data_IF_361899451507
#
_entry.id   IF_361899451507
#
_cell.length_a   1.000
_cell.length_b   1.000
_cell.length_c   1.000
_cell.angle_alpha   90.00
_cell.angle_beta   90.00
_cell.angle_gamma   90.00
#
_symmetry.space_group_name_H-M   'P 1'
#
loop_
_entity.id
_entity.type
_entity.pdbx_description
1 polymer ?
#
# COMPACT_ATOMS: atom_id res chain seq x y z
N UNK A 1 2.88 9.35 12.03
CA UNK A 1 3.88 7.97 11.32
C UNK A 1 3.54 7.34 10.04
N UNK A 2 4.19 7.72 9.05
CA UNK A 2 4.45 6.58 7.70
C UNK A 2 4.59 5.73 7.69
N UNK A 3 3.86 4.43 7.08
CA UNK A 3 4.15 3.13 6.82
C UNK A 3 4.49 2.79 6.02
N UNK A 4 5.29 2.42 5.05
CA UNK A 4 5.99 2.06 3.91
C UNK A 4 6.00 0.55 3.73
N UNK A 5 5.54 0.14 2.83
CA UNK A 5 5.13 -1.46 2.34
C UNK A 5 6.33 -1.64 0.86
N UNK A 6 7.14 -2.96 0.65
CA UNK A 6 7.51 -2.68 -0.57
C UNK A 6 8.79 -1.91 -0.43
N UNK A 7 9.69 -1.60 0.61
CA UNK A 7 11.07 -0.84 0.44
C UNK A 7 12.24 -1.74 -0.07
N UNK A 8 11.94 -3.00 -0.35
CA UNK A 8 12.67 -3.51 -1.19
C UNK A 8 12.97 -3.64 -2.37
N UNK A 9 11.68 -3.06 -2.70
CA UNK A 9 11.42 -2.17 -4.11
C UNK A 9 11.67 -1.50 -4.91
N UNK A 10 11.66 -1.13 -5.75
CA UNK A 10 12.34 0.36 -6.78
C UNK A 10 11.30 1.52 -5.95
N UNK A 11 9.77 0.99 -5.95
CA UNK A 11 9.12 2.01 -5.74
C UNK A 11 9.01 1.99 -4.47
N UNK A 12 8.85 1.84 -3.34
CA UNK A 12 8.80 1.86 -2.24
C UNK A 12 10.09 2.16 -1.33
N UNK A 13 11.13 1.53 -2.27
CA UNK A 13 12.92 2.09 -1.63
C UNK A 13 13.23 3.23 -1.84
N UNK A 14 12.34 3.99 -3.19
CA UNK A 14 12.49 5.34 -3.69
C UNK A 14 11.94 6.33 -2.70
N UNK A 15 10.26 6.06 -2.24
CA UNK A 15 9.84 6.59 -1.59
C UNK A 15 10.39 6.44 -0.11
N UNK A 16 10.48 5.57 0.75
CA UNK A 16 11.61 5.34 1.75
C UNK A 16 12.73 6.66 1.82
N UNK A 17 13.79 6.36 0.71
CA UNK A 17 14.92 7.52 0.62
C UNK A 17 14.21 9.04 0.63
N UNK A 18 13.13 9.28 -0.01
CA UNK A 18 12.32 10.81 -0.13
C UNK A 18 12.27 11.28 1.16
N UNK A 19 11.58 10.19 2.03
CA UNK A 19 11.00 10.44 3.38
C UNK A 19 12.37 10.55 4.62
N UNK A 20 13.31 10.21 3.97
CA UNK A 20 14.37 10.12 4.90
C UNK A 20 15.24 11.78 4.59
N UNK A 21 15.35 11.90 3.44
CA UNK A 21 15.89 13.34 3.10
C UNK A 21 14.84 14.01 3.50
N UNK A 22 13.58 14.34 4.06
CA UNK A 22 12.78 15.01 4.40
C UNK A 22 12.93 15.08 5.77
N UNK A 23 13.52 14.78 6.70
CA UNK A 23 13.60 13.84 7.72
C UNK A 23 12.29 13.72 8.30
N UNK A 24 11.21 13.03 7.76
CA UNK A 24 9.61 12.33 8.29
C UNK A 24 10.03 11.43 8.89
N UNK A 25 9.03 11.53 10.12
CA UNK A 25 8.43 10.05 10.83
C UNK A 25 8.12 8.76 10.09
N UNK A 26 8.81 8.10 9.75
CA UNK A 26 8.25 6.60 9.11
C UNK A 26 9.04 5.38 9.48
N UNK A 27 8.20 4.84 9.05
CA UNK A 27 8.75 3.13 9.48
C UNK A 27 8.87 2.19 8.64
N UNK A 28 9.75 1.45 7.94
CA UNK A 28 10.04 0.47 6.58
C UNK A 28 9.08 -0.72 7.09
N UNK A 29 8.16 -1.66 6.22
CA UNK A 29 7.44 -2.08 6.38
C UNK A 29 8.21 -3.38 5.43
N UNK A 30 8.23 -4.55 5.62
CA UNK A 30 9.52 -5.19 5.01
C UNK A 30 8.94 -7.25 5.29
N UNK A 31 8.91 -7.64 4.27
CA UNK A 31 8.52 -9.42 4.59
C UNK A 31 10.11 -10.15 4.96
N UNK A 32 11.25 -9.08 4.70
CA UNK A 32 12.52 -9.84 5.25
C UNK A 32 13.27 -8.15 5.31
N UNK A 33 13.34 -8.05 6.80
CA UNK A 33 13.79 -6.63 7.33
C UNK A 33 15.21 -6.55 6.95
N UNK A 34 16.27 -7.57 7.00
CA UNK A 34 17.29 -7.62 6.47
C UNK A 34 17.80 -7.10 5.31
N UNK A 35 16.59 -7.20 4.34
CA UNK A 35 16.57 -6.55 2.78
C UNK A 35 16.40 -5.18 2.39
N UNK A 36 16.17 -4.49 3.64
CA UNK A 36 15.41 -3.28 3.56
C UNK A 36 16.99 -1.91 3.15
N UNK A 37 16.66 -0.86 2.84
CA UNK A 37 17.63 0.07 2.67
C UNK A 37 17.96 0.60 3.71
N UNK A 38 19.22 0.84 4.23
CA UNK A 38 19.86 1.40 5.61
C UNK A 38 19.56 2.77 5.31
N UNK A 39 18.32 3.33 6.31
CA UNK A 39 18.43 4.60 6.36
C UNK A 39 17.80 5.07 7.25
N UNK A 40 17.45 6.25 7.78
CA UNK A 40 17.41 6.27 9.51
C UNK A 40 16.03 6.26 10.69
N UNK A 41 15.61 5.36 9.70
CA UNK A 41 14.29 4.42 10.36
C UNK A 41 14.00 3.03 9.82
N UNK A 42 13.36 2.88 11.63
CA UNK A 42 12.74 1.49 12.11
C UNK A 42 12.42 0.98 10.44
N UNK A 43 12.93 -0.75 10.68
CA UNK A 43 12.27 -1.25 10.04
C UNK A 43 11.47 -3.10 11.07
N UNK A 44 10.19 -2.90 10.01
CA UNK A 44 9.48 -3.92 11.17
C UNK A 44 9.26 -4.95 9.99
N UNK A 45 8.83 -6.11 10.47
CA UNK A 45 8.66 -7.17 9.47
C UNK A 45 7.08 -7.25 9.52
N UNK A 46 7.00 -7.14 8.25
CA UNK A 46 5.08 -6.66 7.86
C UNK A 46 5.39 -8.18 6.45
N UNK A 47 4.68 -9.37 6.70
CA UNK A 47 4.09 -10.20 5.94
C UNK A 47 2.63 -10.01 5.48
N UNK A 48 2.08 -9.96 4.08
CA UNK A 48 0.77 -9.54 4.12
C UNK A 48 -0.13 -10.79 4.31
N UNK A 49 0.03 -11.93 4.10
CA UNK A 49 -0.39 -13.10 4.29
C UNK A 49 -0.58 -13.38 6.00
N UNK A 50 -0.15 -12.80 6.63
CA UNK A 50 -0.24 -12.88 8.02
C UNK A 50 -0.63 -11.94 9.05
N UNK A 51 -2.27 -11.90 9.46
CA UNK A 51 -2.88 -10.88 9.94
C UNK A 51 -1.89 -10.16 11.45
N UNK A 52 -1.28 -11.39 12.09
CA UNK A 52 -0.59 -10.55 12.96
C UNK A 52 0.63 -9.94 12.83
N UNK A 53 1.87 -10.45 11.94
CA UNK A 53 2.55 -10.05 11.34
C UNK A 53 2.11 -8.02 11.18
N UNK A 54 1.17 -8.13 9.95
CA UNK A 54 0.92 -7.13 9.94
C UNK A 54 0.55 -6.48 10.80
N UNK A 55 -0.70 -6.44 11.64
CA UNK A 55 -1.09 -6.01 12.47
C UNK A 55 0.34 -5.08 13.68
N UNK A 56 0.88 -6.25 14.07
CA UNK A 56 1.68 -5.63 14.70
C UNK A 56 2.95 -4.70 14.84
N UNK A 57 2.89 -4.51 13.02
CA UNK A 57 4.00 -4.18 12.29
C UNK A 57 3.26 -2.34 12.26
N UNK A 58 2.33 -2.87 12.21
CA UNK A 58 1.36 -0.90 11.79
C UNK A 58 0.77 0.07 12.99
N UNK A 59 1.63 -0.74 14.23
CA UNK A 59 1.42 -0.11 15.51
C UNK A 59 1.99 1.26 15.60
N UNK A 60 1.01 2.26 15.80
CA UNK A 60 1.28 4.08 15.53
C UNK A 60 1.78 4.16 13.66
N UNK A 61 1.05 3.89 13.11
CA UNK A 61 0.88 4.38 12.08
C UNK A 61 0.01 4.78 11.67
N UNK A 62 -0.19 5.78 10.97
CA UNK A 62 -1.36 6.87 10.95
C UNK A 62 -1.72 6.88 9.41
N UNK A 63 -0.75 6.82 8.68
CA UNK A 63 -1.26 6.60 7.26
C UNK A 63 -0.15 5.69 6.30
N UNK A 64 -0.61 5.02 6.12
CA UNK A 64 0.10 3.93 4.87
C UNK A 64 0.38 3.75 3.58
N UNK A 65 1.04 3.96 2.94
CA UNK A 65 1.90 4.18 1.86
C UNK A 65 2.29 2.33 1.02
N UNK A 66 1.12 2.15 0.80
CA UNK A 66 0.73 0.84 0.17
C UNK A 66 0.99 -0.05 -1.24
N UNK A 67 2.26 -0.41 -1.49
CA UNK A 67 2.99 -0.79 -2.59
C UNK A 67 2.22 -2.26 -2.45
N UNK A 68 1.60 -2.91 -3.81
CA UNK A 68 1.26 -3.78 -4.05
C UNK A 68 1.96 -5.23 -3.92
N UNK A 69 1.30 -6.47 -3.27
CA UNK A 69 1.69 -7.73 -3.21
C UNK A 69 2.93 -7.90 -4.60
N UNK A 70 3.34 -8.86 -4.40
CA UNK A 70 4.30 -9.50 -5.60
C UNK A 70 2.73 -10.80 -6.45
N UNK A 71 3.56 -10.99 -7.32
CA UNK A 71 2.80 -12.26 -8.19
C UNK A 71 2.46 -13.41 -7.25
N UNK A 72 1.16 -13.80 -7.16
CA UNK A 72 0.83 -15.35 -6.54
C UNK A 72 -0.59 -15.16 -6.38
N UNK A 73 -1.06 -16.30 -5.87
CA UNK A 73 -2.52 -17.33 -6.13
C UNK A 73 -2.99 -16.47 -5.11
N UNK A 74 -2.23 -16.29 -3.66
CA UNK A 74 -3.24 -15.74 -2.80
C UNK A 74 -2.48 -14.38 -2.39
N UNK A 75 -2.78 -13.24 -3.60
CA UNK A 75 -2.25 -11.84 -3.61
C UNK A 75 -3.60 -10.88 -3.61
N UNK A 76 -4.41 -11.65 -3.57
CA UNK A 76 -5.73 -10.63 -3.17
C UNK A 76 -6.22 -11.01 -1.79
N UNK A 77 -6.43 -12.12 -1.04
CA UNK A 77 -6.10 -12.07 0.32
C UNK A 77 -5.22 -11.47 1.18
N UNK A 78 -4.24 -11.18 0.51
CA UNK A 78 -2.97 -10.98 0.76
C UNK A 78 -3.09 -9.62 0.76
N UNK A 79 -3.13 -8.65 -0.19
CA UNK A 79 -4.29 -7.34 0.22
C UNK A 79 -5.00 -6.88 1.43
N UNK A 80 -6.13 -7.88 0.95
CA UNK A 80 -7.20 -7.61 2.36
C UNK A 80 -6.88 -8.26 3.42
N UNK A 81 -6.28 -8.92 3.94
CA UNK A 81 -5.25 -9.10 4.99
C UNK A 81 -4.39 -7.92 5.50
N UNK A 82 -3.83 -7.32 5.06
CA UNK A 82 -2.67 -6.46 5.20
C UNK A 82 -3.77 -5.04 5.38
N UNK A 83 -4.87 -4.79 4.78
CA UNK A 83 -5.89 -3.74 4.27
C UNK A 83 -6.27 -3.96 5.95
N UNK A 84 -6.87 -5.04 6.41
CA UNK A 84 -7.92 -5.25 7.58
C UNK A 84 -6.94 -5.49 8.58
N UNK A 85 -5.77 -5.32 8.69
CA UNK A 85 -4.52 -5.62 9.54
C UNK A 85 -4.40 -4.13 9.55
N UNK A 86 -4.69 -2.89 8.95
CA UNK A 86 -4.31 -1.89 8.86
C UNK A 86 -5.72 -0.89 9.67
N UNK A 87 -6.54 -1.40 9.47
CA UNK A 87 -7.71 -0.62 10.41
C UNK A 87 -8.06 -1.32 11.34
N UNK A 88 -7.54 -2.81 12.22
CA UNK A 88 -7.45 -2.61 13.12
C UNK A 88 -6.32 -2.28 14.33
N UNK A 89 -5.09 -1.70 13.51
CA UNK A 89 -3.95 -1.31 14.26
C UNK A 89 -4.00 0.15 14.29
N UNK A 90 -5.34 0.55 13.17
CA UNK A 90 -5.70 2.30 13.84
C UNK A 90 -5.30 3.13 12.55
N UNK A 91 -4.79 2.65 11.69
CA UNK A 91 -4.17 2.95 10.34
C UNK A 91 -5.50 3.79 9.82
N UNK A 92 -5.71 5.28 9.69
CA UNK A 92 -6.48 6.34 9.22
C UNK A 92 -6.87 6.35 7.58
N UNK A 93 -5.40 6.47 7.62
CA UNK A 93 -5.50 7.11 5.81
C UNK A 93 -4.45 5.73 4.95
N UNK A 94 -5.08 5.06 3.88
CA UNK A 94 -4.20 4.42 3.19
C UNK A 94 -3.91 5.12 1.33
N UNK A 95 -2.84 5.15 1.38
CA UNK A 95 -2.41 5.62 -0.42
C UNK A 95 -1.56 4.43 -0.88
N UNK A 96 -2.67 3.99 -1.97
CA UNK A 96 -2.48 2.44 -2.29
C UNK A 96 -1.41 2.94 -4.04
N UNK A 97 -0.68 2.45 -4.27
CA UNK A 97 -0.14 2.82 -5.76
C UNK A 97 -1.02 1.81 -6.43
N UNK A 98 -2.07 0.90 -6.73
CA UNK A 98 -2.61 0.46 -7.57
C UNK A 98 -2.21 -0.10 -8.62
N UNK A 99 -3.22 0.03 -10.09
CA UNK A 99 -2.94 -0.85 -11.26
C UNK A 99 -3.51 0.22 -12.03
N UNK A 100 -2.84 0.10 -13.25
CA UNK A 100 -4.00 1.28 -14.56
C UNK A 100 -4.84 0.24 -15.03
N UNK A 101 -5.76 0.49 -14.99
CA UNK A 101 -7.09 -0.13 -15.79
C UNK A 101 -7.75 -1.13 -14.93
N UNK A 102 -7.37 -0.86 -13.69
CA UNK A 102 -8.27 -2.25 -12.87
C UNK A 102 -9.41 -2.09 -12.72
N UNK A 103 -10.21 -3.13 -13.25
CA UNK A 103 -11.57 -3.67 -13.49
C UNK A 103 -11.79 -4.73 -13.30
N UNK A 104 -13.41 -5.27 -12.41
CA UNK A 104 -13.56 -6.85 -12.33
C UNK A 104 -13.59 -7.72 -13.91
N UNK A 105 -13.84 -7.11 -14.84
CA UNK A 105 -13.69 -7.96 -16.21
C UNK A 105 -12.64 -7.14 -16.92
N UNK A 106 -11.16 -6.96 -16.54
CA UNK A 106 -10.40 -6.66 -17.15
C UNK A 106 -9.42 -8.11 -17.66
N UNK A 107 -9.07 -8.43 -18.90
CA UNK A 107 -8.40 -9.40 -19.37
C UNK A 107 -7.21 -9.87 -18.81
N UNK A 108 -6.30 -9.03 -18.45
CA UNK A 108 -5.23 -8.99 -17.25
C UNK A 108 -5.22 -9.47 -15.94
N UNK A 109 -4.70 -10.53 -15.07
CA UNK A 109 -5.00 -10.76 -14.16
C UNK A 109 -4.85 -9.98 -12.89
N UNK A 110 -3.59 -9.61 -13.31
CA UNK A 110 -3.26 -8.46 -11.76
C UNK A 110 -4.02 -7.09 -12.11
N UNK A 111 -4.60 -6.88 -12.79
CA UNK A 111 -5.67 -5.71 -13.16
C UNK A 111 -6.86 -5.99 -12.24
N UNK A 112 -7.46 -7.24 -12.30
CA UNK A 112 -8.51 -7.71 -11.63
C UNK A 112 -8.35 -8.07 -10.19
N UNK A 113 -6.89 -8.59 -9.87
CA UNK A 113 -6.52 -8.29 -7.66
C UNK A 113 -6.61 -7.06 -7.60
N UNK A 114 -6.20 -6.49 -8.27
CA UNK A 114 -5.99 -4.68 -7.96
C UNK A 114 -6.93 -3.98 -8.35
N UNK A 115 -8.36 -4.03 -8.54
CA UNK A 115 -9.41 -3.88 -8.34
C UNK A 115 -10.41 -4.62 -7.36
N UNK A 116 -9.71 -5.50 -6.69
CA UNK A 116 -10.22 -6.40 -5.61
C UNK A 116 -9.60 -5.65 -4.15
N UNK A 117 -8.51 -5.59 -4.24
CA UNK A 117 -7.50 -4.72 -3.26
C UNK A 117 -8.48 -3.47 -3.25
N UNK A 118 -8.26 -2.44 -4.56
CA UNK A 118 -8.79 -1.29 -4.41
C UNK A 118 -10.55 -1.13 -3.46
N UNK A 119 -11.13 -1.85 -3.86
CA UNK A 119 -12.91 -2.41 -3.51
C UNK A 119 -12.67 -2.53 -1.94
N UNK A 120 -11.48 -3.72 -1.62
CA UNK A 120 -11.55 -3.88 -0.28
C UNK A 120 -11.19 -2.27 0.75
N UNK A 121 -10.55 -1.58 0.08
CA UNK A 121 -9.34 0.07 0.66
C UNK A 121 -10.83 0.87 0.81
N UNK A 122 -11.96 0.63 -0.09
CA UNK A 122 -12.55 1.60 -0.01
C UNK A 122 -14.28 1.42 0.60
N UNK A 123 -13.69 0.18 1.05
CA UNK A 123 -15.31 -0.20 1.80
C UNK A 123 -15.49 1.07 2.30
N UNK A 124 -17.00 1.47 2.84
CA UNK A 124 -17.52 2.44 3.92
C UNK A 124 -17.11 2.13 5.61
N UNK A 125 -17.32 0.55 5.57
CA UNK A 125 -17.17 -0.18 6.65
C UNK A 125 -15.72 -0.23 6.94
N UNK A 126 -14.69 0.18 6.84
CA UNK A 126 -13.24 0.01 6.88
C UNK A 126 -13.11 0.72 7.81
N UNK A 127 -12.16 0.81 8.63
CA UNK A 127 -11.97 2.32 9.40
C UNK A 127 -10.99 3.02 9.55
N UNK A 128 -10.70 3.08 7.90
CA UNK A 128 -10.05 3.92 7.03
C UNK A 128 -10.81 5.07 6.46
N UNK A 129 -10.04 6.26 7.12
CA UNK A 129 -10.98 7.78 6.93
C UNK A 129 -10.82 7.97 5.29
N UNK A 130 -9.60 7.17 4.89
CA UNK A 130 -9.28 7.62 3.52
C UNK A 130 -8.23 6.98 3.01
N UNK A 131 -9.00 6.38 1.73
CA UNK A 131 -8.26 5.63 0.49
C UNK A 131 -7.84 6.46 -0.67
N UNK A 132 -6.46 6.54 -1.19
CA UNK A 132 -6.51 7.07 -1.84
C UNK A 132 -5.51 6.19 -3.09
N UNK A 133 -6.04 6.56 -4.37
CA UNK A 133 -5.75 5.32 -5.63
C UNK A 133 -5.02 6.00 -6.54
N UNK A 134 -3.80 5.85 -6.57
CA UNK A 134 -2.43 6.52 -7.37
C UNK A 134 -2.76 6.59 -8.94
N UNK A 135 -3.15 4.94 -9.23
CA UNK A 135 -3.62 5.03 -10.97
C UNK A 135 -4.98 5.55 -11.30
N UNK A 136 -5.97 5.83 -10.47
CA UNK A 136 -7.18 6.98 -10.68
C UNK A 136 -7.15 7.97 -10.42
N UNK A 137 -5.78 9.08 -9.74
CA UNK A 137 -5.29 10.03 -10.17
C UNK A 137 -4.62 10.42 -10.79
N UNK A 138 -4.17 9.86 -11.80
CA UNK A 138 -3.45 9.86 -12.74
C UNK A 138 -4.65 9.95 -13.72
N UNK A 139 -5.18 8.89 -14.33
CA UNK A 139 -6.27 8.61 -15.33
C UNK A 139 -7.34 9.65 -15.05
N UNK A 140 -7.74 10.40 -13.78
CA UNK A 140 -8.55 11.62 -13.55
C UNK A 140 -7.93 12.75 -14.03
N UNK A 141 -6.80 13.04 -13.76
CA UNK A 141 -5.78 14.00 -14.62
C UNK A 141 -5.58 14.56 -16.04
N UNK A 142 -5.80 13.20 -17.02
CA UNK A 142 -5.56 13.50 -18.21
C UNK A 142 -6.96 13.79 -19.12
N UNK A 143 -7.98 13.35 -18.52
CA UNK A 143 -9.33 14.02 -18.51
C UNK A 143 -9.84 15.13 -18.61
N UNK A 144 -8.58 15.94 -17.94
CA UNK A 144 -8.92 17.57 -17.87
C UNK A 144 -7.93 18.39 -19.13
N UNK A 145 -7.06 17.60 -19.85
CA UNK A 145 -6.65 18.12 -20.63
C UNK A 145 -6.28 17.32 -22.16
N UNK A 146 -7.83 17.39 -22.46
CA UNK A 146 -8.16 17.22 -24.09
C UNK A 146 -9.49 17.90 -24.40
N UNK A 147 -9.52 19.16 -24.96
CA UNK A 147 -10.63 19.28 -25.67
C UNK A 147 -10.07 20.20 -27.15
N UNK A 148 -10.16 19.34 -28.56
CA UNK A 148 -9.64 19.51 -29.45
C UNK A 148 -10.14 21.38 -29.79
#
# INVERSE_FOLDING_TARGET
MIGVTGVTGAVGSRVARLLAAEEAQFVMLARRPDRAPTLSADVRRCAYGDPGSATASLVGVDTLFMVSATESEDRVQEHRTLIEAAAEAGVEHIVYTSFVGAAPDAMFTLARDHFAAERTCARPESRIRSCAIISSLISSRRCRGQTV
#
